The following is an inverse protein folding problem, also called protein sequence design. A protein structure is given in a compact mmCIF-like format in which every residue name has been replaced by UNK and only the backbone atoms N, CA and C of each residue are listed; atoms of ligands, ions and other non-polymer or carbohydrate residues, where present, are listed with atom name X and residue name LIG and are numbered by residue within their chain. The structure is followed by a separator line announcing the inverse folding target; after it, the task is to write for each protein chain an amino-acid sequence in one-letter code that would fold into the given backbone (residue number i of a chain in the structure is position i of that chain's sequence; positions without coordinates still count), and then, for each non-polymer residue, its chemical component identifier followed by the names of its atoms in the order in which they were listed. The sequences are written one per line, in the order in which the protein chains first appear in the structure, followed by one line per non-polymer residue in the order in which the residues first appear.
data_IF_615618922114
#
_entry.id   IF_615618922114
#
_cell.length_a   1.000
_cell.length_b   1.000
_cell.length_c   1.000
_cell.angle_alpha   90.00
_cell.angle_beta   90.00
_cell.angle_gamma   90.00
#
_symmetry.space_group_name_H-M   'P 1'
#
loop_
_entity.id
_entity.type
_entity.pdbx_description
1 polymer ?
#
# COMPACT_ATOMS: atom_id res chain seq x y z
N UNK A 1 -60.86 -15.48 -4.51
CA UNK A 1 -59.55 -16.22 -4.73
C UNK A 1 -58.48 -15.63 -5.53
N UNK A 2 -58.91 -14.65 -6.51
CA UNK A 2 -57.74 -13.98 -7.44
C UNK A 2 -56.96 -12.79 -6.29
N UNK A 3 -57.83 -12.77 -5.05
CA UNK A 3 -57.13 -11.75 -4.22
C UNK A 3 -56.20 -12.31 -2.92
N UNK A 4 -56.49 -13.47 -2.70
CA UNK A 4 -55.55 -14.29 -2.06
C UNK A 4 -54.25 -14.57 -2.91
N UNK A 5 -54.48 -15.09 -4.01
CA UNK A 5 -53.11 -15.43 -4.69
C UNK A 5 -52.13 -14.38 -5.14
N UNK A 6 -52.56 -13.34 -5.33
CA UNK A 6 -51.54 -11.73 -5.42
C UNK A 6 -51.15 -11.68 -4.37
N UNK A 7 -51.78 -11.73 -2.58
CA UNK A 7 -50.93 -12.00 -1.64
C UNK A 7 -49.49 -12.58 -1.04
N UNK A 8 -50.07 -14.26 -1.96
CA UNK A 8 -49.16 -14.93 -1.86
C UNK A 8 -48.02 -14.89 -2.83
N UNK A 9 -48.26 -14.50 -3.65
CA UNK A 9 -46.94 -13.80 -4.37
C UNK A 9 -45.77 -13.03 -4.24
N UNK A 10 -46.44 -12.08 -3.59
CA UNK A 10 -45.84 -10.72 -2.87
C UNK A 10 -45.03 -11.06 -1.83
N UNK A 11 -45.34 -12.11 -0.91
CA UNK A 11 -44.73 -12.65 0.06
C UNK A 11 -43.32 -13.64 -0.05
N UNK A 12 -43.23 -14.14 -1.44
CA UNK A 12 -42.07 -15.39 -2.04
C UNK A 12 -41.08 -14.16 -2.74
N UNK A 13 -41.02 -13.20 -2.81
CA UNK A 13 -40.55 -11.95 -3.21
C UNK A 13 -39.46 -11.58 -2.28
N UNK A 14 -39.95 -11.15 -0.85
CA UNK A 14 -39.42 -10.72 0.00
C UNK A 14 -38.79 -11.68 0.97
N UNK A 15 -38.70 -13.03 0.77
CA UNK A 15 -37.79 -13.97 1.50
C UNK A 15 -36.72 -14.24 0.44
N UNK A 16 -36.17 -13.61 -0.89
CA UNK A 16 -35.05 -13.48 -1.55
C UNK A 16 -33.86 -12.44 -1.00
N UNK A 17 -33.60 -12.34 -0.22
CA UNK A 17 -32.41 -11.79 0.99
C UNK A 17 -31.53 -12.60 1.26
N UNK A 18 -31.25 -13.50 0.14
CA UNK A 18 -30.28 -14.25 0.08
C UNK A 18 -28.77 -13.27 0.95
N UNK A 19 -28.68 -13.85 1.89
CA UNK A 19 -27.18 -13.50 2.41
C UNK A 19 -26.05 -13.75 1.59
N UNK A 20 -25.50 -12.38 0.80
CA UNK A 20 -24.47 -12.32 -0.02
C UNK A 20 -23.51 -13.05 0.55
N UNK A 21 -22.98 -14.41 -0.12
CA UNK A 21 -21.98 -15.58 0.11
C UNK A 21 -20.73 -14.17 -0.29
N UNK A 22 -20.18 -13.62 0.81
CA UNK A 22 -18.63 -12.84 0.46
C UNK A 22 -17.74 -14.02 0.74
N UNK A 23 -17.12 -14.38 -1.20
CA UNK A 23 -16.36 -14.99 -1.15
C UNK A 23 -15.10 -14.84 -0.35
N UNK A 24 -14.02 -15.94 0.12
CA UNK A 24 -13.24 -15.60 1.16
C UNK A 24 -12.05 -15.27 0.39
N UNK A 25 -11.40 -13.93 0.93
CA UNK A 25 -10.51 -13.23 0.42
C UNK A 25 -9.22 -14.75 -0.08
N UNK A 26 -8.90 -14.50 -1.39
CA UNK A 26 -7.55 -15.30 -1.63
C UNK A 26 -6.26 -14.85 -0.96
N UNK A 27 -5.41 -15.87 -1.38
CA UNK A 27 -4.24 -15.46 -0.14
C UNK A 27 -3.22 -14.46 -1.21
N UNK A 28 -3.64 -14.35 -2.68
CA UNK A 28 -2.97 -13.48 -3.31
C UNK A 28 -3.08 -11.88 -2.73
N UNK A 29 -4.70 -11.69 -3.01
CA UNK A 29 -5.37 -10.77 -2.27
C UNK A 29 -5.14 -10.46 -0.75
N UNK A 30 -4.90 -11.55 -0.05
CA UNK A 30 -3.98 -10.64 1.25
C UNK A 30 -3.06 -10.33 1.02
N UNK A 31 -1.98 -11.42 0.67
CA UNK A 31 -0.77 -10.57 0.71
C UNK A 31 -0.47 -9.14 -0.45
N UNK A 32 -1.68 -8.53 -1.52
CA UNK A 32 -1.38 -7.12 -1.70
C UNK A 32 -1.84 -6.78 -1.06
N UNK A 33 -2.85 -6.94 -0.06
CA UNK A 33 -3.09 -5.75 0.86
C UNK A 33 -2.30 -5.78 1.62
N UNK A 34 -1.78 -6.47 2.19
CA UNK A 34 -0.56 -6.50 3.35
C UNK A 34 0.56 -5.69 2.55
N UNK A 35 1.20 -5.68 1.36
CA UNK A 35 1.94 -5.31 0.83
C UNK A 35 1.64 -3.65 0.20
N UNK A 36 0.64 -3.34 0.23
CA UNK A 36 -0.18 -2.07 -0.14
C UNK A 36 -0.18 -1.42 1.41
N UNK A 37 -0.29 -1.78 2.68
CA UNK A 37 -0.27 -1.33 3.73
C UNK A 37 1.33 -1.05 4.08
N UNK A 38 1.79 -2.02 4.53
CA UNK A 38 2.97 -1.76 4.39
C UNK A 38 4.01 -0.17 3.51
N UNK A 39 3.65 -0.50 2.43
CA UNK A 39 4.04 0.42 1.66
C UNK A 39 3.98 2.17 1.93
N UNK A 40 2.27 2.26 3.15
CA UNK A 40 1.59 3.26 3.19
C UNK A 40 2.13 3.50 4.82
N UNK A 41 2.06 3.00 5.22
CA UNK A 41 3.32 2.33 6.62
C UNK A 41 4.34 3.23 6.83
N UNK A 42 5.47 2.27 5.25
CA UNK A 42 6.77 3.13 5.37
C UNK A 42 6.83 4.50 4.82
N UNK A 43 5.36 5.06 3.83
CA UNK A 43 5.76 6.39 3.57
C UNK A 43 5.35 7.36 4.76
N UNK A 44 4.10 7.14 5.49
CA UNK A 44 4.04 7.72 6.68
C UNK A 44 4.93 7.90 7.31
N UNK A 45 5.86 6.87 7.70
CA UNK A 45 6.98 7.27 8.91
C UNK A 45 8.31 8.17 8.24
N UNK A 46 8.50 8.12 6.75
CA UNK A 46 9.48 8.86 6.22
C UNK A 46 8.91 9.96 6.26
N UNK A 47 7.27 10.43 5.91
CA UNK A 47 6.86 11.91 6.19
C UNK A 47 6.99 12.21 7.25
N UNK A 48 7.17 11.58 8.57
CA UNK A 48 7.24 12.16 9.64
C UNK A 48 8.83 11.50 10.39
N UNK A 49 9.68 11.42 9.31
CA UNK A 49 10.83 11.30 9.62
C UNK A 49 11.06 10.46 11.24
N UNK A 50 9.73 9.08 11.13
CA UNK A 50 10.02 8.26 12.07
C UNK A 50 10.65 7.09 11.84
N UNK A 51 12.30 7.15 12.69
CA UNK A 51 13.16 5.93 11.89
C UNK A 51 12.86 4.41 12.81
N UNK A 52 11.85 4.48 14.09
CA UNK A 52 11.70 3.41 14.64
C UNK A 52 10.77 2.94 13.57
N UNK A 53 9.56 3.25 13.02
CA UNK A 53 8.58 2.63 12.32
C UNK A 53 9.32 2.30 11.11
N UNK A 54 10.31 3.06 10.55
CA UNK A 54 11.17 1.88 9.08
C UNK A 54 11.55 1.12 9.84
N UNK A 55 12.38 0.91 10.94
CA UNK A 55 12.95 0.02 11.38
C UNK A 55 12.73 -1.44 11.86
N UNK A 56 11.54 -1.23 12.18
CA UNK A 56 10.34 -2.36 12.64
C UNK A 56 9.53 -2.53 11.39
N UNK A 57 9.78 -1.97 10.32
CA UNK A 57 9.02 -2.53 8.90
C UNK A 57 9.57 -2.84 7.91
N UNK A 58 11.20 -2.82 7.94
CA UNK A 58 12.21 -2.83 7.01
C UNK A 58 12.75 -4.26 7.30
N UNK A 59 14.09 -5.04 6.75
CA UNK A 59 15.22 -5.80 7.10
C UNK A 59 16.04 -4.74 7.38
N UNK A 60 17.16 -5.15 7.94
CA UNK A 60 17.95 -4.94 8.55
C UNK A 60 18.61 -3.45 7.10
N UNK A 61 19.21 -4.49 5.92
CA UNK A 61 19.42 -3.90 4.78
C UNK A 61 18.54 -3.29 4.22
N UNK A 62 16.98 -3.01 4.19
CA UNK A 62 16.23 -2.54 3.22
C UNK A 62 16.19 -1.16 4.65
N UNK A 63 15.97 -1.08 6.04
CA UNK A 63 16.35 0.02 6.62
C UNK A 63 17.66 0.99 6.51
N UNK A 64 18.55 0.17 6.08
CA UNK A 64 19.91 0.87 5.93
C UNK A 64 19.73 1.69 4.96
N UNK A 65 19.18 1.12 3.20
CA UNK A 65 19.03 1.67 1.96
C UNK A 65 17.90 3.17 2.45
N UNK A 66 17.06 3.24 3.08
CA UNK A 66 16.20 4.17 3.21
C UNK A 66 16.83 5.27 3.93
N UNK A 67 17.66 5.10 5.62
CA UNK A 67 18.41 5.82 5.78
C UNK A 67 19.45 6.29 5.53
N UNK A 68 20.29 5.95 4.83
CA UNK A 68 21.54 6.22 3.61
C UNK A 68 21.42 7.46 2.71
N UNK A 69 20.10 7.19 2.36
CA UNK A 69 19.81 8.13 0.92
C UNK A 69 18.84 9.48 1.83
N UNK A 70 18.41 8.95 2.79
CA UNK A 70 17.29 10.27 2.65
C UNK A 70 17.83 11.64 3.29
N UNK A 71 17.64 12.59 2.92
CA UNK A 71 17.85 14.05 3.19
C UNK A 71 17.04 14.57 4.39
N UNK A 72 16.77 15.83 4.75
CA UNK A 72 16.16 16.64 5.40
C UNK A 72 15.46 17.43 4.46
N UNK A 73 14.36 17.74 4.88
CA UNK A 73 12.98 18.81 4.51
C UNK A 73 12.39 19.56 5.54
N UNK A 74 11.26 19.95 5.33
CA UNK A 74 11.02 20.99 6.03
C UNK A 74 9.51 20.45 6.47
N UNK A 75 9.20 19.84 5.16
CA UNK A 75 7.63 19.26 4.89
C UNK A 75 7.99 18.26 3.60
N UNK A 76 6.77 17.20 3.67
CA UNK A 76 7.15 16.29 3.00
C UNK A 76 5.59 16.33 2.10
N UNK A 77 4.96 15.80 0.97
CA UNK A 77 3.97 15.48 0.59
C UNK A 77 4.36 13.65 -0.33
N UNK A 78 3.70 12.67 -0.01
CA UNK A 78 4.11 11.71 -1.25
C UNK A 78 2.67 10.75 -1.51
N UNK A 79 2.76 10.48 -2.62
CA UNK A 79 1.80 10.01 -2.81
C UNK A 79 2.06 8.32 -3.80
N UNK A 80 1.81 7.43 -3.25
CA UNK A 80 1.74 6.08 -4.14
C UNK A 80 0.81 5.38 -4.28
N UNK A 81 1.07 5.43 -5.69
CA UNK A 81 0.04 4.44 -6.67
C UNK A 81 0.26 3.02 -7.16
N UNK A 82 -0.05 2.28 -6.60
CA UNK A 82 -0.21 0.75 -6.94
C UNK A 82 -0.30 0.52 -7.97
N UNK A 83 0.54 -0.12 -8.59
CA UNK A 83 0.14 -0.79 -10.16
C UNK A 83 0.27 -2.14 -10.13
N UNK A 84 1.27 -3.24 -9.56
CA UNK A 84 1.02 -4.51 -9.93
C UNK A 84 1.72 -5.13 -8.32
N UNK A 85 1.18 -6.48 -7.96
CA UNK A 85 1.88 -6.87 -7.23
C UNK A 85 2.38 -8.23 -8.03
N UNK A 86 3.16 -8.73 -7.78
CA UNK A 86 4.03 -9.88 -8.39
C UNK A 86 4.81 -10.79 -7.19
N UNK A 87 4.21 -12.39 -7.29
CA UNK A 87 4.52 -12.86 -6.01
C UNK A 87 5.65 -13.83 -6.75
N UNK A 88 7.01 -14.12 -6.27
CA UNK A 88 7.71 -15.25 -6.67
C UNK A 88 8.36 -15.84 -5.59
N UNK A 89 8.06 -17.11 -5.33
CA UNK A 89 8.63 -17.67 -4.34
C UNK A 89 8.08 -16.99 -2.64
N UNK A 90 8.75 -17.16 -1.85
CA UNK A 90 7.98 -16.16 -0.78
C UNK A 90 8.23 -14.56 -0.42
N UNK A 91 8.73 -13.94 -1.93
CA UNK A 91 9.14 -12.22 -2.18
C UNK A 91 7.60 -11.89 -2.80
N UNK A 92 7.72 -10.42 -2.20
CA UNK A 92 6.33 -9.89 -3.04
C UNK A 92 7.27 -8.60 -3.94
N UNK A 93 6.98 -7.94 -4.97
CA UNK A 93 7.38 -7.14 -5.82
C UNK A 93 6.12 -6.20 -6.23
N UNK A 94 6.12 -4.94 -5.34
CA UNK A 94 5.06 -4.23 -5.58
C UNK A 94 5.90 -2.94 -6.00
N UNK A 95 5.08 -3.24 -7.16
CA UNK A 95 4.80 -2.07 -8.41
C UNK A 95 4.23 -0.61 -8.77
N UNK A 96 4.75 0.44 -7.99
CA UNK A 96 4.17 1.82 -8.21
C UNK A 96 4.70 2.48 -8.18
N UNK A 97 3.51 3.82 -8.81
CA UNK A 97 4.34 5.05 -9.44
C UNK A 97 4.04 5.95 -8.03
N UNK A 98 5.01 6.84 -7.80
CA UNK A 98 4.63 8.16 -6.74
C UNK A 98 4.66 9.33 -7.60
N UNK A 99 4.55 10.14 -6.43
CA UNK A 99 4.52 11.85 -6.67
C UNK A 99 4.65 12.64 -5.63
N UNK A 100 5.63 13.09 -5.08
CA UNK A 100 6.13 14.19 -3.88
C UNK A 100 6.56 15.87 -4.46
N UNK A 101 6.29 16.08 -3.18
CA UNK A 101 6.21 17.77 -3.00
C UNK A 101 7.28 17.63 -1.81
N UNK A 102 8.29 18.42 -1.74
CA UNK A 102 8.97 18.68 -0.48
C UNK A 102 9.81 19.96 -0.43
N UNK A 103 9.53 20.74 0.96
CA UNK A 103 9.27 21.86 1.10
C UNK A 103 10.66 22.12 2.08
N UNK A 104 12.18 22.70 1.08
CA UNK A 104 13.41 23.22 1.72
C UNK A 104 13.61 24.32 2.06
N UNK A 105 13.76 25.32 2.94
CA UNK A 105 13.85 26.35 3.24
C UNK A 105 13.35 27.46 2.68
N UNK A 106 11.70 26.85 2.75
CA UNK A 106 10.91 27.35 1.86
C UNK A 106 10.53 27.72 0.39
N UNK A 107 11.54 26.62 -0.29
CA UNK A 107 11.63 26.29 -1.93
C UNK A 107 10.88 25.20 -1.70
N UNK A 108 9.67 24.47 -2.89
CA UNK A 108 9.00 23.80 -3.14
C UNK A 108 10.05 22.60 -4.33
N UNK A 109 10.23 21.39 -4.16
CA UNK A 109 10.51 20.78 -5.30
C UNK A 109 9.50 19.68 -5.37
N UNK A 110 9.22 19.51 -6.50
CA UNK A 110 8.62 18.10 -7.40
C UNK A 110 9.15 17.26 -8.15
N UNK A 111 8.56 16.14 -7.62
CA UNK A 111 9.48 14.85 -8.24
C UNK A 111 8.13 13.82 -8.59
N UNK A 112 8.35 12.78 -9.49
CA UNK A 112 7.63 11.86 -9.48
C UNK A 112 8.45 10.42 -10.05
N UNK A 113 7.94 9.27 -10.14
CA UNK A 113 8.65 8.56 -10.99
C UNK A 113 7.73 7.20 -10.41
N UNK A 114 8.79 6.03 -10.92
CA UNK A 114 8.42 4.34 -10.78
C UNK A 114 9.36 3.58 -10.08
N UNK A 115 8.87 2.97 -8.60
CA UNK A 115 9.54 2.14 -8.12
C UNK A 115 8.58 1.10 -7.92
N UNK A 116 9.74 -0.35 -7.19
CA UNK A 116 9.40 -1.54 -7.17
C UNK A 116 9.86 -1.41 -5.77
N UNK A 117 8.89 -1.54 -4.68
CA UNK A 117 8.96 -2.24 -3.16
C UNK A 117 9.31 -3.90 -3.38
N UNK A 118 10.31 -4.59 -2.88
CA UNK A 118 10.91 -5.57 -2.71
C UNK A 118 10.30 -5.94 -1.20
N UNK A 119 9.88 -7.12 -0.74
CA UNK A 119 9.47 -7.72 0.26
C UNK A 119 9.03 -8.61 0.93
N UNK A 120 9.29 -9.23 1.75
CA UNK A 120 9.59 -10.51 2.40
C UNK A 120 9.27 -10.49 3.71
N UNK A 121 9.50 -11.88 4.00
CA UNK A 121 8.90 -12.53 5.45
C UNK A 121 7.75 -12.43 5.66
N UNK A 122 7.16 -12.96 7.07
CA UNK A 122 6.08 -13.16 7.39
C UNK A 122 6.03 -12.46 9.21
N UNK A 123 5.49 -11.25 9.42
CA UNK A 123 5.29 -10.57 8.07
C UNK A 123 5.91 -9.92 7.46
N UNK A 124 5.35 -9.30 6.31
CA UNK A 124 6.03 -8.68 5.02
C UNK A 124 6.64 -7.84 5.81
N UNK A 125 8.09 -7.14 5.31
CA UNK A 125 9.30 -6.53 5.67
C UNK A 125 10.25 -6.31 4.30
N UNK A 126 10.10 -4.51 3.68
CA UNK A 126 10.42 -3.83 2.97
C UNK A 126 11.92 -4.15 3.05
N UNK A 127 12.69 -5.18 2.02
CA UNK A 127 13.75 -5.16 1.31
C UNK A 127 14.68 -4.63 1.07
N UNK A 128 13.92 -4.21 -0.14
CA UNK A 128 14.95 -3.39 -1.16
C UNK A 128 13.89 -2.67 -1.60
N UNK A 129 14.75 -1.07 -2.53
CA UNK A 129 13.47 -0.30 -3.14
C UNK A 129 14.42 -0.25 -4.32
N UNK A 130 14.02 -0.91 -5.63
CA UNK A 130 14.71 -0.74 -6.79
C UNK A 130 13.53 0.26 -7.68
N UNK A 131 14.81 0.79 -8.67
CA UNK A 131 14.33 1.91 -9.57
C UNK A 131 14.67 3.08 -9.03
N UNK A 132 13.63 4.14 -9.27
CA UNK A 132 13.48 5.35 -8.77
C UNK A 132 12.98 5.19 -7.11
N UNK A 133 13.88 6.12 -6.19
CA UNK A 133 14.17 5.64 -4.65
C UNK A 133 13.67 6.54 -4.26
N UNK A 134 11.80 6.73 -3.83
CA UNK A 134 11.09 8.09 -3.65
C UNK A 134 11.87 8.64 -2.69
N UNK A 135 12.64 7.88 -1.35
CA UNK A 135 13.18 8.48 -0.23
C UNK A 135 14.10 8.91 -0.19
N UNK A 136 14.79 9.27 -1.49
CA UNK A 136 15.96 10.29 -1.58
C UNK A 136 16.22 11.96 -1.96
N UNK A 137 14.70 12.17 -1.89
CA UNK A 137 14.58 13.29 -2.19
C UNK A 137 14.03 13.97 -0.85
N UNK A 138 14.58 15.36 -1.18
CA UNK A 138 14.64 16.48 -1.94
C UNK A 138 16.07 16.10 -2.49
N UNK A 139 16.62 16.04 -3.44
CA UNK A 139 17.49 15.56 -4.20
C UNK A 139 18.56 17.00 -4.75
#
# INVERSE_FOLDING_TARGET
MRNILCSLIILLILSSCGKKEIKPVSEEARIAQEAFKLAEVIKNAYIKNDRITIQRNSTKDGYREIIEVMKSFDNAELTFSPRKVEIEDSTVYLNLTWSGIWSVKGKKIEDRGLTIFVMEGKPLRLSRVMRENPFKQPE
#
